data_IF_773791481946
#
_entry.id   IF_773791481946
#
_cell.length_a   1.000
_cell.length_b   1.000
_cell.length_c   1.000
_cell.angle_alpha   90.00
_cell.angle_beta   90.00
_cell.angle_gamma   90.00
#
_symmetry.space_group_name_H-M   'P 1'
#
loop_
_entity.id
_entity.type
_entity.pdbx_description
1 polymer ?
#
# COMPACT_ATOMS: atom_id res chain seq x y z
N UNK A 1 8.14 7.19 -19.21
CA UNK A 1 7.01 6.65 -18.23
C UNK A 1 6.48 7.63 -17.98
N UNK A 2 5.29 7.96 -17.55
CA UNK A 2 4.44 9.38 -17.46
C UNK A 2 3.23 8.96 -16.95
N UNK A 3 3.56 9.39 -15.27
CA UNK A 3 2.89 9.06 -14.25
C UNK A 3 1.56 9.63 -14.15
N UNK A 4 0.98 9.86 -15.26
CA UNK A 4 -0.84 10.57 -14.81
C UNK A 4 -2.08 9.88 -14.90
N UNK A 5 -1.39 8.46 -14.20
CA UNK A 5 -3.18 7.64 -14.40
C UNK A 5 -3.16 6.43 -13.30
N UNK A 6 -2.61 6.87 -12.39
CA UNK A 6 -3.10 5.97 -11.19
C UNK A 6 -3.97 6.59 -10.08
N UNK A 7 -5.04 6.52 -10.04
CA UNK A 7 -6.02 7.09 -8.98
C UNK A 7 -6.34 5.94 -7.55
N UNK A 8 -5.71 5.98 -6.66
CA UNK A 8 -5.99 5.21 -6.03
C UNK A 8 -7.23 5.97 -4.76
N UNK A 9 -9.13 5.95 -4.49
CA UNK A 9 -9.38 6.15 -3.95
C UNK A 9 -9.66 5.44 -2.85
N UNK A 10 -9.32 5.71 -1.38
CA UNK A 10 -9.45 4.83 0.17
C UNK A 10 -10.66 6.52 0.65
N UNK A 11 -11.78 5.58 1.14
CA UNK A 11 -12.83 7.02 1.71
C UNK A 11 -12.05 6.58 3.50
N UNK A 12 -11.66 6.92 3.99
CA UNK A 12 -11.33 6.95 5.42
C UNK A 12 -12.00 7.91 5.97
N UNK A 13 -13.30 7.19 7.45
CA UNK A 13 -13.50 8.00 8.41
C UNK A 13 -12.85 8.07 9.89
N UNK A 14 -12.03 8.55 10.43
CA UNK A 14 -11.26 8.72 11.49
C UNK A 14 -11.66 8.64 13.21
N UNK A 15 -11.59 7.86 13.15
CA UNK A 15 -11.13 8.05 15.20
C UNK A 15 -10.61 6.47 15.19
N UNK A 16 -9.14 6.89 15.64
CA UNK A 16 -7.91 6.26 16.79
C UNK A 16 -7.53 6.26 17.63
N UNK A 17 -7.88 6.04 19.05
CA UNK A 17 -7.15 6.07 19.92
C UNK A 17 -5.67 5.15 19.75
N UNK A 18 -4.14 5.89 20.48
CA UNK A 18 -3.51 4.84 20.82
C UNK A 18 -3.26 3.87 20.91
N UNK A 19 -3.02 2.61 20.04
CA UNK A 19 -2.35 1.23 21.00
C UNK A 19 -1.43 1.06 20.88
N UNK A 20 -0.21 0.10 21.74
CA UNK A 20 1.19 -0.23 21.96
C UNK A 20 1.80 -0.66 20.69
N UNK A 21 2.54 0.16 20.31
CA UNK A 21 3.10 0.00 18.94
C UNK A 21 4.52 -1.30 19.26
N UNK A 22 4.52 -2.40 18.44
CA UNK A 22 5.66 -3.00 18.60
C UNK A 22 6.74 -2.98 17.66
N UNK A 23 7.99 -2.71 17.91
CA UNK A 23 9.22 -2.23 17.24
C UNK A 23 8.86 -1.89 15.40
N UNK A 24 8.27 -0.55 15.58
CA UNK A 24 6.93 -0.73 13.75
C UNK A 24 7.98 -0.09 13.21
N UNK A 25 8.51 -0.90 11.94
CA UNK A 25 8.75 -0.57 10.79
C UNK A 25 7.69 0.51 10.40
N UNK A 26 6.67 0.29 10.73
CA UNK A 26 5.29 0.95 10.07
C UNK A 26 5.72 2.53 10.72
N UNK A 27 5.71 2.68 12.02
CA UNK A 27 5.89 3.94 12.71
C UNK A 27 7.31 4.46 12.42
N UNK A 28 8.36 3.95 12.28
CA UNK A 28 9.39 4.75 11.51
C UNK A 28 9.29 5.10 9.96
N UNK A 29 8.50 4.30 9.91
CA UNK A 29 8.59 4.69 8.02
C UNK A 29 7.56 6.08 7.87
N UNK A 30 6.45 5.79 8.94
CA UNK A 30 5.55 7.42 8.93
C UNK A 30 5.78 8.17 9.45
N UNK A 31 7.22 8.44 10.60
CA UNK A 31 7.45 9.57 10.66
C UNK A 31 8.84 10.06 9.41
N UNK A 32 9.60 9.52 8.81
CA UNK A 32 10.45 9.33 7.55
C UNK A 32 9.47 10.23 6.06
N UNK A 33 8.12 9.37 6.37
CA UNK A 33 6.81 9.79 5.14
C UNK A 33 6.84 11.16 5.42
N UNK A 34 6.35 11.90 7.00
CA UNK A 34 6.10 12.84 7.26
C UNK A 34 6.55 14.04 7.08
N UNK A 35 8.08 13.79 7.49
CA UNK A 35 9.44 14.72 7.36
C UNK A 35 9.44 15.30 5.93
N UNK A 36 9.32 13.92 4.95
CA UNK A 36 9.53 14.10 3.59
C UNK A 36 7.98 15.02 2.71
N UNK A 37 7.00 15.01 3.67
CA UNK A 37 6.08 15.57 2.74
C UNK A 37 6.18 17.01 3.72
N UNK A 38 6.82 17.14 4.70
CA UNK A 38 6.42 18.55 5.38
C UNK A 38 7.55 19.34 4.23
N UNK A 39 8.81 18.65 3.97
CA UNK A 39 9.85 19.64 3.06
C UNK A 39 9.24 19.82 2.36
N UNK A 40 8.28 19.13 1.53
CA UNK A 40 7.79 18.92 0.40
C UNK A 40 6.21 20.47 0.54
N UNK A 41 5.37 20.45 0.97
CA UNK A 41 4.47 21.20 1.65
C UNK A 41 4.57 22.52 2.08
N UNK A 42 5.36 22.47 2.58
CA UNK A 42 5.70 24.02 2.98
C UNK A 42 5.05 24.07 4.83
N UNK A 43 4.30 25.04 5.07
CA UNK A 43 3.24 25.70 6.29
C UNK A 43 1.65 24.58 5.96
N UNK A 44 2.07 24.43 4.90
CA UNK A 44 0.20 23.59 4.79
C UNK A 44 0.23 22.18 5.81
N UNK A 45 -1.62 22.52 6.30
CA UNK A 45 -1.83 20.99 6.71
C UNK A 45 -1.68 19.62 6.33
N UNK A 46 -0.86 18.77 7.23
CA UNK A 46 -0.92 17.44 5.98
C UNK A 46 -1.65 16.06 7.12
N UNK A 47 -2.15 15.59 6.40
CA UNK A 47 -3.21 14.64 6.70
C UNK A 47 -2.87 12.87 5.89
N UNK A 48 -2.25 12.26 6.34
CA UNK A 48 -1.98 10.90 5.35
C UNK A 48 -2.33 9.81 6.17
N UNK A 49 -2.30 8.25 5.16
CA UNK A 49 -1.96 7.22 5.98
C UNK A 49 -1.23 6.57 5.84
N UNK A 50 -0.07 6.30 6.93
CA UNK A 50 1.16 5.60 6.69
C UNK A 50 0.81 4.49 6.14
N UNK A 51 -0.35 3.55 6.68
CA UNK A 51 -0.58 2.59 6.37
C UNK A 51 -0.90 2.05 5.18
N UNK A 52 -2.01 2.69 4.51
CA UNK A 52 -2.30 3.04 2.74
C UNK A 52 -0.86 2.65 1.82
N UNK A 53 -0.43 3.64 2.68
CA UNK A 53 1.25 3.75 1.49
C UNK A 53 2.18 2.48 1.90
N UNK A 54 1.91 2.18 3.05
CA UNK A 54 2.70 0.40 2.99
C UNK A 54 2.10 -0.47 2.43
N UNK A 55 1.03 -0.50 2.56
CA UNK A 55 0.19 -1.70 1.62
C UNK A 55 0.73 -1.64 0.06
N UNK A 56 0.78 -0.06 -0.27
CA UNK A 56 0.48 -0.17 -1.83
C UNK A 56 1.83 -0.39 -1.85
N UNK A 57 2.57 0.07 -1.07
CA UNK A 57 4.17 -0.62 -1.78
C UNK A 57 4.53 -1.77 -1.20
N UNK A 58 3.76 -2.64 -0.54
CA UNK A 58 3.81 -3.99 -0.51
C UNK A 58 3.38 -4.52 -1.98
N UNK A 59 2.26 -4.20 -2.08
CA UNK A 59 1.26 -4.83 -3.31
C UNK A 59 2.61 -4.53 -4.75
N UNK A 60 3.41 -3.93 -4.96
CA UNK A 60 4.31 -3.56 -5.54
C UNK A 60 5.55 -3.92 -5.66
N UNK A 61 5.60 -4.23 -4.80
CA UNK A 61 6.85 -5.26 -3.76
C UNK A 61 6.60 -6.71 -4.49
N UNK A 62 5.65 -7.17 -4.35
CA UNK A 62 5.48 -8.58 -5.01
C UNK A 62 5.71 -8.66 -6.25
N UNK A 63 5.32 -7.94 -7.21
CA UNK A 63 5.84 -7.68 -8.45
C UNK A 63 6.66 -7.24 -8.88
N UNK A 64 7.90 -6.55 -7.69
CA UNK A 64 9.21 -5.89 -7.96
C UNK A 64 10.52 -6.92 -8.24
N UNK A 65 11.24 -6.69 -8.97
CA UNK A 65 12.59 -7.34 -9.31
C UNK A 65 13.94 -6.65 -9.20
N UNK A 66 15.02 -7.02 -8.69
CA UNK A 66 16.32 -6.69 -9.05
C UNK A 66 16.37 -5.63 -8.18
N UNK A 67 17.08 -4.28 -9.00
CA UNK A 67 17.31 -3.00 -7.89
C UNK A 67 15.98 -2.26 -7.87
N UNK A 68 14.86 -2.60 -8.38
CA UNK A 68 13.69 -1.82 -7.93
C UNK A 68 13.14 -2.42 -6.57
N UNK A 69 12.87 -3.45 -6.74
CA UNK A 69 12.87 -4.32 -5.21
C UNK A 69 13.41 -3.88 -3.82
N UNK A 70 15.03 -3.53 -4.35
CA UNK A 70 15.74 -2.97 -2.99
C UNK A 70 15.28 -1.74 -2.36
N UNK A 71 14.97 -0.84 -3.36
CA UNK A 71 14.34 0.44 -3.45
C UNK A 71 13.19 0.53 -2.52
N UNK A 72 12.36 -0.38 -2.67
CA UNK A 72 10.95 -0.32 -2.15
C UNK A 72 11.27 -0.62 -0.78
N UNK A 73 12.06 -1.81 -0.51
CA UNK A 73 12.35 -2.57 0.79
C UNK A 73 13.09 -1.30 1.41
N UNK A 74 13.89 -0.78 0.97
CA UNK A 74 14.91 0.03 1.43
C UNK A 74 14.12 1.81 1.85
N UNK A 75 13.05 1.95 1.17
CA UNK A 75 12.38 3.11 1.49
C UNK A 75 11.58 2.78 2.59
N UNK A 76 10.48 1.27 2.34
CA UNK A 76 9.84 1.03 3.39
C UNK A 76 10.75 0.82 5.03
N UNK A 77 11.90 0.47 5.16
CA UNK A 77 12.96 0.38 6.16
C UNK A 77 13.00 -1.24 6.57
N UNK A 78 12.43 -2.03 5.42
CA UNK A 78 12.77 -3.51 6.00
C UNK A 78 13.31 -4.33 4.87
N UNK A 79 14.49 -5.31 5.48
CA UNK A 79 15.50 -6.15 4.87
C UNK A 79 14.65 -7.11 5.08
N UNK A 80 13.89 -7.91 5.34
CA UNK A 80 13.73 -9.23 4.74
C UNK A 80 12.25 -9.15 4.27
N UNK A 81 12.05 -9.99 3.26
CA UNK A 81 10.77 -10.28 2.78
C UNK A 81 9.67 -10.86 3.42
N UNK A 82 8.44 -10.07 3.24
CA UNK A 82 7.15 -10.21 4.34
C UNK A 82 7.20 -9.64 5.79
N UNK A 83 8.29 -8.93 6.02
CA UNK A 83 8.06 -8.22 7.70
C UNK A 83 6.75 -6.85 7.57
N UNK A 84 6.93 -6.62 6.30
CA UNK A 84 5.76 -5.35 6.55
C UNK A 84 3.86 -6.51 6.71
N UNK A 85 4.45 -7.52 5.90
CA UNK A 85 3.06 -8.06 5.36
C UNK A 85 2.45 -8.94 6.63
N UNK A 86 3.72 -9.63 7.50
CA UNK A 86 3.59 -10.26 8.67
C UNK A 86 2.61 -9.35 10.19
N UNK A 87 3.30 -7.75 9.92
CA UNK A 87 2.62 -6.81 10.76
C UNK A 87 1.37 -6.07 9.94
N UNK A 88 1.55 -6.35 8.97
CA UNK A 88 0.04 -5.61 8.38
C UNK A 88 -1.32 -7.09 8.50
N UNK A 89 -0.77 -8.37 8.57
CA UNK A 89 -1.62 -9.54 8.71
C UNK A 89 -2.05 -9.32 10.16
N UNK A 90 -1.28 -9.46 11.54
CA UNK A 90 -1.66 -9.05 12.67
C UNK A 90 -2.58 -7.98 12.74
N UNK A 91 -1.97 -6.39 12.59
CA UNK A 91 -3.15 -5.62 12.84
C UNK A 91 -4.51 -5.62 11.89
N UNK A 92 -4.34 -7.02 10.75
CA UNK A 92 -5.47 -6.80 10.25
C UNK A 92 -6.71 -7.75 10.53
N UNK A 93 -5.88 -8.94 11.83
CA UNK A 93 -6.73 -9.64 12.32
C UNK A 93 -6.83 -9.53 13.89
N UNK A 94 -6.98 -8.31 14.09
CA UNK A 94 -7.34 -7.87 15.21
C UNK A 94 -8.77 -7.29 15.08
N UNK A 95 -9.94 -8.62 15.51
CA UNK A 95 -11.51 -8.51 15.55
C UNK A 95 -11.79 -7.72 17.14
N UNK A 96 -11.48 -6.36 17.36
CA UNK A 96 -11.67 -5.60 18.55
C UNK A 96 -13.05 -4.95 18.23
N UNK A 97 -14.63 -5.10 18.86
CA UNK A 97 -15.69 -5.05 18.91
C UNK A 97 -15.81 -3.44 18.43
N UNK A 98 -14.79 -2.30 18.87
CA UNK A 98 -14.83 -1.32 18.79
C UNK A 98 -14.50 -0.56 17.78
N UNK A 99 -13.71 -1.10 16.79
CA UNK A 99 -13.09 -0.22 15.61
C UNK A 99 -13.63 -1.46 14.22
N UNK A 100 -14.10 -1.05 13.05
CA UNK A 100 -13.98 -1.66 11.88
C UNK A 100 -12.86 -0.75 10.71
N UNK A 101 -11.77 -1.86 10.88
CA UNK A 101 -10.81 -1.41 9.48
C UNK A 101 -11.63 -1.81 8.43
N UNK A 102 -12.31 -1.81 7.37
CA UNK A 102 -12.44 -1.82 5.97
C UNK A 102 -11.15 -1.64 5.07
N UNK A 103 -10.53 -2.81 4.83
CA UNK A 103 -9.60 -2.74 3.42
C UNK A 103 -10.05 -2.93 2.16
N UNK A 104 -10.38 -2.04 1.54
CA UNK A 104 -10.64 -2.64 0.01
C UNK A 104 -9.53 -2.24 -1.34
N UNK A 105 -8.55 -2.85 -1.39
CA UNK A 105 -7.60 -3.00 -1.77
C UNK A 105 -7.90 -3.62 -3.20
N UNK A 106 -7.90 -3.00 -4.30
CA UNK A 106 -7.93 -2.93 -5.82
C UNK A 106 -6.78 -3.51 -6.85
N UNK A 107 -6.67 -4.09 -7.55
CA UNK A 107 -6.07 -4.29 -8.61
C UNK A 107 -6.49 -4.59 -10.20
N UNK A 108 -6.07 -3.04 -10.72
CA UNK A 108 -6.47 -3.10 -12.08
C UNK A 108 -5.92 -3.75 -12.91
N UNK A 109 -5.92 -4.02 -13.78
CA UNK A 109 -5.02 -4.91 -15.13
C UNK A 109 -5.67 -4.71 -16.30
N UNK A 110 -4.06 -4.48 -17.33
CA UNK A 110 -4.37 -4.03 -18.74
C UNK A 110 -4.93 -5.61 -19.44
N UNK A 111 -6.14 -5.31 -19.93
CA UNK A 111 -6.89 -6.32 -20.99
C UNK A 111 -5.18 -6.25 -22.08
N UNK A 112 -5.42 -8.10 -22.38
CA UNK A 112 -4.56 -8.21 -23.55
C UNK A 112 -2.68 -8.49 -22.72
N UNK A 113 -2.66 -8.11 -21.47
CA UNK A 113 -1.33 -8.44 -21.02
C UNK A 113 -1.69 -9.62 -20.28
N UNK A 114 -0.39 -10.60 -20.11
CA UNK A 114 -0.41 -11.76 -19.61
C UNK A 114 0.29 -11.48 -17.89
N UNK A 115 -0.51 -12.16 -16.63
CA UNK A 115 0.66 -11.43 -15.41
C UNK A 115 0.74 -12.95 -14.77
N UNK A 116 2.27 -12.89 -14.70
CA UNK A 116 2.25 -14.07 -13.52
C UNK A 116 0.77 -14.45 -12.58
N UNK A 117 1.06 -15.90 -12.62
CA UNK A 117 -0.29 -16.45 -11.88
C UNK A 117 -0.28 -16.33 -9.96
N UNK A 118 1.63 -16.55 -9.70
CA UNK A 118 1.91 -16.62 -8.36
C UNK A 118 1.30 -15.03 -7.80
N UNK A 119 1.85 -14.07 -8.62
CA UNK A 119 1.71 -12.84 -8.33
C UNK A 119 -0.14 -12.63 -8.01
N UNK A 120 -0.30 -12.92 -8.61
CA UNK A 120 -2.03 -12.87 -8.09
C UNK A 120 -2.86 -13.52 -7.23
N UNK A 121 -2.29 -14.50 -6.98
CA UNK A 121 -2.43 -15.42 -5.95
C UNK A 121 -2.12 -14.69 -4.40
N UNK A 122 -0.81 -14.08 -4.84
CA UNK A 122 0.00 -13.42 -3.43
C UNK A 122 -0.87 -12.47 -3.13
N UNK A 123 -1.52 -11.49 -4.45
CA UNK A 123 -1.78 -10.07 -4.35
C UNK A 123 -3.80 -10.70 -3.22
N UNK A 124 -4.23 -11.57 -3.91
CA UNK A 124 -5.58 -12.16 -3.35
C UNK A 124 -5.49 -12.57 -1.88
N UNK A 125 -3.99 -13.22 -1.15
CA UNK A 125 -3.54 -14.12 -0.31
C UNK A 125 -3.34 -12.99 1.24
N UNK A 126 -2.53 -12.24 0.63
CA UNK A 126 -2.21 -10.92 2.04
C UNK A 126 -2.29 -9.58 1.36
N UNK A 127 -3.46 -9.27 0.38
CA UNK A 127 -4.07 -7.91 0.41
C UNK A 127 -5.35 -7.82 0.40
N UNK A 128 -6.04 -9.53 0.18
CA UNK A 128 -7.61 -9.53 0.16
C UNK A 128 -7.76 -8.57 -1.24
N UNK A 129 -7.45 -8.46 -2.47
CA UNK A 129 -7.04 -7.71 -3.36
C UNK A 129 -8.41 -8.25 -4.70
N UNK A 130 -9.43 -7.18 -4.73
CA UNK A 130 -10.02 -7.87 -5.77
C UNK A 130 -9.17 -7.68 -7.11
N UNK A 131 -8.95 -8.44 -7.74
CA UNK A 131 -8.35 -8.27 -9.48
C UNK A 131 -9.38 -8.29 -10.49
N UNK A 132 -9.37 -7.07 -11.03
CA UNK A 132 -10.55 -6.90 -12.18
C UNK A 132 -9.33 -6.28 -13.32
N UNK A 133 -9.75 -6.76 -14.48
CA UNK A 133 -9.01 -7.00 -15.93
C UNK A 133 -9.84 -5.68 -16.90
N UNK A 134 -9.19 -4.39 -17.31
CA UNK A 134 -9.86 -2.96 -17.37
C UNK A 134 -9.10 -2.89 -18.56
N UNK A 135 -9.75 -2.03 -19.95
CA UNK A 135 -9.31 -1.74 -21.00
C UNK A 135 -8.20 -0.06 -20.91
N UNK A 136 -7.44 0.15 -20.33
CA UNK A 136 -7.21 1.73 -19.96
C UNK A 136 -6.74 1.96 -21.33
N UNK A 137 -5.99 1.55 -22.48
CA UNK A 137 -6.08 2.13 -23.50
C UNK A 137 -7.73 3.16 -24.46
N UNK A 138 -8.45 2.15 -24.45
CA UNK A 138 -10.09 2.89 -24.64
C UNK A 138 -10.44 3.94 -24.07
N UNK A 139 -9.82 3.64 -22.85
CA UNK A 139 -10.42 4.88 -21.53
C UNK A 139 -9.53 6.57 -22.14
N UNK A 140 -8.60 6.48 -22.81
CA UNK A 140 -7.38 7.41 -22.81
C UNK A 140 -7.89 8.10 -23.80
N UNK A 141 -8.76 7.95 -24.93
CA UNK A 141 -9.04 8.38 -26.33
C UNK A 141 -10.34 9.36 -26.24
N UNK A 142 -10.90 9.84 -24.86
CA UNK A 142 -12.26 10.22 -24.26
C UNK A 142 -11.69 11.78 -23.70
#
# INVERSE_FOLDING_TARGET
IDFHSIFFSIIGKSMATAADVPEDVTAEFSVRLYHQLQITGGEENIIFSPLSVALALGMVELGARGASLEEIRQAVGYNEEFSLLSNLTQALSTDEEQYVVRLANSLFLQTGVHFNEDFLQLMKKYFKAEVETVDFIKLSSK
#
